data_IF_619731333353
#
_entry.id   IF_619731333353
#
_cell.length_a   1.000
_cell.length_b   1.000
_cell.length_c   1.000
_cell.angle_alpha   90.00
_cell.angle_beta   90.00
_cell.angle_gamma   90.00
#
_symmetry.space_group_name_H-M   'P 1'
#
loop_
_entity.id
_entity.type
_entity.pdbx_description
1 polymer ?
#
# COMPACT_ATOMS: atom_id res chain seq x y z
N UNK A 1 31.15 -6.56 -3.32
CA UNK A 1 30.72 -5.10 -3.31
C UNK A 1 29.61 -4.70 -3.90
N UNK A 2 29.19 -5.12 -5.09
CA UNK A 2 28.01 -4.51 -5.63
C UNK A 2 26.73 -5.69 -4.83
N UNK A 3 27.21 -6.85 -5.01
CA UNK A 3 25.92 -7.90 -4.21
C UNK A 3 25.43 -7.10 -3.40
N UNK A 4 26.48 -6.68 -1.98
CA UNK A 4 25.77 -6.00 -0.88
C UNK A 4 25.16 -4.98 -1.22
N UNK A 5 25.49 -4.25 -2.43
CA UNK A 5 24.60 -3.18 -2.66
C UNK A 5 23.38 -3.09 -2.92
N UNK A 6 23.41 -4.03 -4.00
CA UNK A 6 21.87 -4.66 -4.79
C UNK A 6 21.16 -5.03 -3.56
N UNK A 7 21.37 -5.72 -2.68
CA UNK A 7 20.78 -6.09 -1.33
C UNK A 7 19.97 -4.95 -0.19
N UNK A 8 21.26 -4.25 0.21
CA UNK A 8 20.63 -3.05 0.65
C UNK A 8 20.01 -2.07 0.03
N UNK A 9 19.84 -2.08 -1.57
CA UNK A 9 18.75 -0.91 -2.34
C UNK A 9 17.38 -1.79 -2.05
N UNK A 10 17.45 -3.13 -2.48
CA UNK A 10 16.19 -4.10 -2.50
C UNK A 10 15.76 -4.16 -1.24
N UNK A 11 16.15 -3.75 0.09
CA UNK A 11 15.67 -3.50 1.58
C UNK A 11 15.45 -2.58 1.66
N UNK A 12 15.97 -1.70 1.27
CA UNK A 12 15.29 0.05 1.29
C UNK A 12 14.18 0.11 0.38
N UNK A 13 14.18 -0.47 -0.79
CA UNK A 13 12.68 -0.28 -1.79
C UNK A 13 11.43 -1.01 -0.91
N UNK A 14 11.86 -2.24 -0.41
CA UNK A 14 11.05 -3.10 0.07
C UNK A 14 10.47 -2.36 1.35
N UNK A 15 11.32 -1.36 1.94
CA UNK A 15 10.61 -0.15 3.14
C UNK A 15 9.74 0.19 2.96
N UNK A 16 9.95 1.28 1.82
CA UNK A 16 9.51 2.16 1.25
C UNK A 16 8.30 1.76 0.85
N UNK A 17 7.90 0.21 -0.09
CA UNK A 17 6.86 0.03 -0.41
C UNK A 17 5.96 -0.31 0.75
N UNK A 18 6.64 -1.30 1.88
CA UNK A 18 5.70 -1.48 3.12
C UNK A 18 5.10 -0.05 3.72
N UNK A 19 5.79 1.21 3.60
CA UNK A 19 5.14 2.51 4.21
C UNK A 19 4.53 2.91 2.98
N UNK A 20 4.50 2.61 1.80
CA UNK A 20 3.50 3.38 1.06
C UNK A 20 2.27 2.67 1.38
N UNK A 21 2.67 1.28 0.92
CA UNK A 21 0.68 0.76 1.58
C UNK A 21 0.48 1.12 2.91
N UNK A 22 1.01 0.99 4.13
CA UNK A 22 0.58 1.54 4.87
C UNK A 22 0.08 2.76 5.25
N UNK A 23 0.68 3.69 4.35
CA UNK A 23 0.14 5.39 4.18
C UNK A 23 -1.14 5.17 3.45
N UNK A 24 -1.21 4.97 2.31
CA UNK A 24 -2.34 4.71 1.27
C UNK A 24 -3.58 3.80 2.00
N UNK A 25 -3.62 2.69 2.55
CA UNK A 25 -4.58 2.16 3.34
C UNK A 25 -4.95 3.12 4.60
N UNK A 26 -4.33 3.82 5.31
CA UNK A 26 -4.88 5.53 5.74
C UNK A 26 -5.81 5.74 4.92
N UNK A 27 -5.35 6.48 3.97
CA UNK A 27 -6.09 7.76 3.05
C UNK A 27 -7.12 6.47 2.75
N UNK A 28 -7.62 5.39 2.02
CA UNK A 28 -8.88 4.45 2.40
C UNK A 28 -9.50 4.72 3.10
N UNK A 29 -8.94 4.31 4.37
CA UNK A 29 -9.88 4.29 5.63
C UNK A 29 -10.47 5.73 5.91
N UNK A 30 -9.92 6.30 5.75
CA UNK A 30 -10.10 7.61 5.88
C UNK A 30 -11.10 8.59 5.10
N UNK A 31 -11.48 8.23 4.25
CA UNK A 31 -12.27 8.49 2.95
C UNK A 31 -11.14 9.34 2.09
N UNK A 32 -9.76 9.83 2.44
CA UNK A 32 -9.03 10.82 1.43
C UNK A 32 -8.10 9.99 0.47
N UNK A 33 -8.63 9.03 -0.45
CA UNK A 33 -8.27 8.33 -1.75
C UNK A 33 -9.00 9.20 -2.92
N UNK A 34 -9.81 10.46 -2.33
CA UNK A 34 -10.49 11.07 -3.61
C UNK A 34 -11.49 10.34 -3.77
N UNK A 35 -12.96 11.21 -4.80
CA UNK A 35 -13.83 10.62 -5.22
C UNK A 35 -14.50 10.06 -6.68
N UNK A 36 -13.34 9.89 -7.38
CA UNK A 36 -13.17 9.32 -8.60
C UNK A 36 -13.90 7.89 -8.59
N UNK A 37 -14.01 7.57 -10.05
CA UNK A 37 -14.78 5.89 -10.01
C UNK A 37 -13.91 5.04 -9.76
N UNK A 38 -12.44 4.95 -9.97
CA UNK A 38 -11.19 4.30 -9.41
C UNK A 38 -10.96 4.55 -7.87
N UNK A 39 -11.67 5.66 -7.35
CA UNK A 39 -10.89 5.92 -5.70
C UNK A 39 -11.98 5.09 -5.36
N UNK A 40 -13.02 4.49 -5.58
CA UNK A 40 -14.67 4.62 -5.70
C UNK A 40 -14.45 2.78 -5.43
N UNK A 41 -14.06 2.55 -6.55
CA UNK A 41 -13.49 0.83 -6.56
C UNK A 41 -12.50 0.58 -5.76
N UNK A 42 -11.54 1.06 -5.51
CA UNK A 42 -10.30 1.12 -4.74
C UNK A 42 -11.15 0.70 -3.26
N UNK A 43 -11.83 1.62 -2.69
CA UNK A 43 -12.62 1.80 -1.35
C UNK A 43 -13.52 0.30 -1.27
N UNK A 44 -14.32 0.00 -2.47
CA UNK A 44 -14.92 -0.72 -2.19
C UNK A 44 -14.11 -2.71 -2.42
N UNK A 45 -13.30 -2.31 -2.49
CA UNK A 45 -12.30 -3.18 -3.09
C UNK A 45 -11.61 -3.73 -1.96
N UNK A 46 -11.20 -2.99 -0.92
CA UNK A 46 -10.29 -2.79 0.58
C UNK A 46 -11.23 -3.24 1.02
N UNK A 47 -12.70 -2.59 1.28
CA UNK A 47 -13.59 -3.20 2.71
C UNK A 47 -14.30 -4.54 2.28
N UNK A 48 -14.26 -4.87 0.78
CA UNK A 48 -14.79 -6.24 1.09
C UNK A 48 -14.20 -7.35 0.56
N UNK A 49 -12.89 -7.33 0.17
CA UNK A 49 -11.85 -8.18 0.05
C UNK A 49 -10.29 -8.20 0.49
N UNK A 50 -10.03 -7.17 0.54
CA UNK A 50 -8.28 -6.90 1.65
C UNK A 50 -8.97 -7.19 3.01
N UNK A 51 -9.73 -6.18 3.62
CA UNK A 51 -10.06 -5.63 4.67
C UNK A 51 -10.10 -7.17 5.54
N UNK A 52 -11.25 -8.25 4.99
CA UNK A 52 -11.50 -9.20 5.54
C UNK A 52 -10.50 -10.57 5.75
N UNK A 53 -9.50 -10.49 4.97
CA UNK A 53 -8.70 -11.21 4.63
C UNK A 53 -7.14 -11.26 5.48
N UNK A 54 -7.33 -9.74 6.74
CA UNK A 54 -6.08 -9.30 7.01
C UNK A 54 -6.57 -9.61 8.44
N UNK A 55 -7.61 -10.94 9.02
CA UNK A 55 -7.74 -11.50 10.12
C UNK A 55 -7.38 -12.63 10.44
#
# INVERSE_FOLDING_TARGET
MKQVALHQWHKEHTKRIADFHKHHEMKIQRGENGNGLLAKWETFFYYNVISPLKK
#
